data_IF_978348680077
#
_entry.id   IF_978348680077
#
_cell.length_a   1.000
_cell.length_b   1.000
_cell.length_c   1.000
_cell.angle_alpha   90.00
_cell.angle_beta   90.00
_cell.angle_gamma   90.00
#
_symmetry.space_group_name_H-M   'P 1'
#
loop_
_entity.id
_entity.type
_entity.pdbx_description
1 polymer ?
#
# COMPACT_ATOMS: atom_id res chain seq x y z
N UNK A 1 -18.28 32.17 28.09
CA UNK A 1 -19.26 31.28 28.23
C UNK A 1 -18.70 30.43 26.68
N UNK A 2 -17.67 28.99 26.61
CA UNK A 2 -17.06 28.71 26.05
C UNK A 2 -17.08 26.81 26.97
N UNK A 3 -18.24 26.07 26.76
CA UNK A 3 -18.35 24.91 27.29
C UNK A 3 -19.46 24.34 26.72
N UNK A 4 -19.19 23.03 26.16
CA UNK A 4 -20.53 21.96 25.24
C UNK A 4 -20.71 22.33 24.06
N UNK A 5 -19.76 21.21 23.18
CA UNK A 5 -19.83 20.63 22.29
C UNK A 5 -19.30 19.54 22.33
N UNK A 6 -20.06 18.10 23.28
CA UNK A 6 -19.61 17.16 23.75
C UNK A 6 -20.20 16.23 23.25
N UNK A 7 -20.07 15.54 22.11
CA UNK A 7 -20.19 14.08 22.08
C UNK A 7 -21.88 13.57 22.22
N UNK A 8 -22.58 13.99 21.18
CA UNK A 8 -23.74 13.11 20.94
C UNK A 8 -23.06 11.87 19.53
N UNK A 9 -22.37 11.13 19.87
CA UNK A 9 -22.28 9.62 19.35
C UNK A 9 -23.54 8.81 18.97
N UNK A 10 -24.75 9.58 18.39
CA UNK A 10 -25.79 8.93 17.82
C UNK A 10 -25.64 7.34 17.14
N UNK A 11 -25.98 6.00 18.29
CA UNK A 11 -25.37 4.92 17.68
C UNK A 11 -26.81 5.20 16.12
N UNK A 12 -26.86 5.71 15.09
CA UNK A 12 -27.44 5.27 14.30
C UNK A 12 -27.36 3.69 14.06
N UNK A 13 -28.33 2.79 14.57
CA UNK A 13 -28.89 1.65 14.04
C UNK A 13 -28.63 1.39 12.20
N UNK A 14 -27.30 1.70 11.59
CA UNK A 14 -27.36 1.22 10.48
C UNK A 14 -28.01 0.04 9.66
N UNK A 15 -28.72 -0.24 9.10
CA UNK A 15 -29.45 -1.62 8.74
C UNK A 15 -28.24 -1.42 7.10
N UNK A 16 -27.40 -2.59 7.35
CA UNK A 16 -26.48 -2.16 6.33
C UNK A 16 -27.22 -2.97 5.05
N UNK A 17 -26.58 -2.04 4.08
CA UNK A 17 -27.11 -2.37 2.72
C UNK A 17 -26.39 -3.35 2.44
N UNK A 18 -27.04 -4.54 1.51
CA UNK A 18 -26.85 -5.75 1.45
C UNK A 18 -24.87 -5.42 0.30
N UNK A 19 -24.59 -4.53 -0.04
CA UNK A 19 -23.72 -4.04 -0.51
C UNK A 19 -22.40 -4.47 0.19
N UNK A 20 -22.18 -4.37 1.62
CA UNK A 20 -21.10 -4.27 2.20
C UNK A 20 -20.71 -5.60 2.49
N UNK A 21 -21.08 -6.88 1.95
CA UNK A 21 -20.95 -8.10 2.12
C UNK A 21 -19.68 -8.57 0.75
N UNK A 22 -18.78 -8.76 1.28
CA UNK A 22 -17.25 -8.94 -0.21
C UNK A 22 -17.12 -10.49 -0.15
N UNK A 23 -17.02 -10.94 -1.20
CA UNK A 23 -16.74 -12.54 -1.42
C UNK A 23 -15.26 -12.33 -0.33
N UNK A 24 -15.38 -13.68 0.53
CA UNK A 24 -14.63 -13.73 1.04
C UNK A 24 -12.90 -14.82 0.73
N UNK A 25 -13.00 -14.65 -0.16
CA UNK A 25 -11.46 -14.40 -0.85
C UNK A 25 -10.79 -13.37 -1.22
N UNK A 26 -11.75 -12.12 -1.02
CA UNK A 26 -11.12 -10.91 -1.49
C UNK A 26 -9.54 -10.03 -0.28
N UNK A 27 -10.24 -11.01 0.88
CA UNK A 27 -8.99 -10.26 1.52
C UNK A 27 -7.67 -10.78 1.62
N UNK A 28 -7.59 -12.20 1.15
CA UNK A 28 -6.35 -12.75 0.41
C UNK A 28 -5.84 -12.21 -1.01
N UNK A 29 -6.96 -11.63 -2.04
CA UNK A 29 -6.58 -10.85 -3.06
C UNK A 29 -6.00 -9.69 -3.20
N UNK A 30 -6.15 -8.85 -1.71
CA UNK A 30 -5.69 -7.52 -1.67
C UNK A 30 -4.15 -7.59 -1.05
N UNK A 31 -3.85 -8.63 -0.41
CA UNK A 31 -2.53 -8.59 -0.74
C UNK A 31 -1.23 -7.94 -1.61
N UNK A 32 -1.79 -8.88 -2.67
CA UNK A 32 -1.19 -8.42 -3.97
C UNK A 32 -0.92 -7.21 -4.49
N UNK A 33 -2.76 -6.54 -4.33
CA UNK A 33 -3.01 -5.13 -4.58
C UNK A 33 -2.10 -4.02 -3.51
N UNK A 34 -2.39 -4.50 -2.24
CA UNK A 34 -1.43 -3.93 -1.08
C UNK A 34 0.36 -3.43 -1.08
N UNK A 35 0.75 -4.71 -2.02
CA UNK A 35 2.32 -4.43 -2.47
C UNK A 35 2.62 -3.04 -3.13
N UNK A 36 1.44 -2.34 -4.10
CA UNK A 36 1.99 -1.28 -4.57
C UNK A 36 1.91 0.01 -3.41
N UNK A 37 1.39 -0.18 -2.39
CA UNK A 37 1.91 0.45 -1.13
C UNK A 37 2.70 0.25 -0.34
N UNK A 38 3.46 -1.16 -0.36
CA UNK A 38 4.30 -1.13 0.92
C UNK A 38 6.11 -1.68 -0.24
N UNK A 39 5.99 -1.39 -1.48
CA UNK A 39 6.96 -1.22 -2.05
C UNK A 39 7.54 0.03 -2.42
N UNK A 40 6.49 1.41 -3.19
CA UNK A 40 6.58 3.09 -2.88
C UNK A 40 7.26 3.16 -1.32
N UNK A 41 6.30 2.38 -0.43
CA UNK A 41 6.66 3.25 0.73
C UNK A 41 8.40 2.97 1.16
N UNK A 42 8.83 1.58 0.81
CA UNK A 42 10.22 0.84 0.73
C UNK A 42 10.81 2.04 0.37
N UNK A 43 10.38 2.27 -0.93
CA UNK A 43 11.70 3.03 -1.77
C UNK A 43 11.56 4.86 -1.38
N UNK A 44 10.26 5.25 -1.17
CA UNK A 44 10.33 6.07 -0.34
C UNK A 44 11.23 6.32 0.92
N UNK A 45 11.26 5.98 1.57
CA UNK A 45 12.49 5.38 2.87
C UNK A 45 13.85 4.86 2.64
N UNK A 46 14.05 4.11 1.12
CA UNK A 46 15.60 4.02 1.63
C UNK A 46 16.15 5.14 0.44
N UNK A 47 15.15 5.77 -0.08
CA UNK A 47 16.01 6.96 -1.10
C UNK A 47 16.21 8.44 -0.20
N UNK A 48 16.09 8.24 1.49
CA UNK A 48 15.97 9.39 2.44
C UNK A 48 17.58 9.20 2.52
N UNK A 49 18.48 8.35 2.24
CA UNK A 49 19.98 7.64 2.92
C UNK A 49 20.69 7.32 1.54
N UNK A 50 19.73 6.70 0.73
CA UNK A 50 20.43 5.61 -0.59
C UNK A 50 19.88 6.49 -1.51
N UNK A 51 20.88 6.52 -3.18
CA UNK A 51 20.76 6.69 -4.26
C UNK A 51 19.70 5.88 -4.48
N UNK A 52 19.10 6.45 -5.71
CA UNK A 52 18.03 5.51 -6.20
C UNK A 52 18.17 4.13 -7.10
N UNK A 53 19.90 4.56 -7.45
CA UNK A 53 20.18 2.95 -8.40
C UNK A 53 20.66 1.66 -7.60
N UNK A 54 20.58 2.01 -5.92
CA UNK A 54 20.74 1.10 -5.01
C UNK A 54 19.44 0.26 -4.18
N UNK A 55 18.37 0.80 -5.42
CA UNK A 55 16.90 0.06 -4.64
C UNK A 55 17.08 -0.87 -5.46
N UNK A 56 16.39 -2.41 -4.81
CA UNK A 56 16.63 -3.20 -5.14
C UNK A 56 15.50 -3.91 -5.46
N UNK A 57 15.31 -2.76 -7.14
CA UNK A 57 13.64 -3.00 -7.97
C UNK A 57 13.30 -4.81 -8.31
N UNK A 58 14.74 -5.77 -8.48
CA UNK A 58 14.59 -6.36 -9.43
C UNK A 58 13.88 -7.72 -8.18
N UNK A 59 14.09 -7.78 -6.64
CA UNK A 59 13.81 -8.30 -5.58
C UNK A 59 12.37 -8.02 -5.09
N UNK A 60 12.00 -6.39 -5.62
CA UNK A 60 10.52 -6.31 -5.02
C UNK A 60 9.60 -6.74 -6.53
N UNK A 61 10.04 -6.57 -7.81
CA UNK A 61 9.30 -7.61 -8.82
C UNK A 61 8.64 -9.34 -8.04
N UNK A 62 10.23 -9.92 -8.04
CA UNK A 62 9.88 -10.92 -6.95
C UNK A 62 9.12 -11.48 -6.01
N UNK A 63 9.18 -10.58 -4.77
CA UNK A 63 8.41 -10.23 -3.65
C UNK A 63 6.86 -10.31 -4.20
N UNK A 64 6.45 -9.56 -5.79
CA UNK A 64 5.20 -9.51 -5.97
C UNK A 64 4.20 -10.47 -6.49
N UNK A 65 5.11 -11.06 -6.83
CA UNK A 65 4.80 -12.63 -7.80
C UNK A 65 4.65 -13.63 -6.73
N UNK A 66 5.82 -13.63 -6.03
CA UNK A 66 5.76 -14.41 -4.91
C UNK A 66 4.72 -14.34 -3.89
N UNK A 67 3.93 -13.49 -3.21
CA UNK A 67 2.93 -12.83 -2.75
C UNK A 67 1.83 -13.51 -3.61
N UNK A 68 1.75 -13.18 -4.45
CA UNK A 68 0.33 -13.29 -5.57
C UNK A 68 0.42 -15.09 -5.59
N UNK A 69 1.61 -15.81 -6.22
CA UNK A 69 1.35 -17.25 -5.70
C UNK A 69 1.34 -17.58 -4.31
N UNK A 70 1.83 -17.15 -3.07
CA UNK A 70 1.10 -17.76 -2.29
C UNK A 70 0.09 -17.45 -2.00
N UNK A 71 -1.04 -16.48 -2.47
CA UNK A 71 -2.18 -16.49 -1.56
C UNK A 71 -2.73 -16.92 -2.60
N UNK A 72 -3.02 -17.22 -3.84
CA UNK A 72 -3.39 -18.12 -4.73
C UNK A 72 -3.52 -19.36 -4.50
N UNK A 73 -2.93 -20.17 -3.96
CA UNK A 73 -2.58 -21.32 -3.29
C UNK A 73 -3.30 -21.35 -2.12
N UNK A 74 -3.97 -20.23 -1.16
CA UNK A 74 -5.07 -20.68 -0.41
C UNK A 74 -5.82 -20.50 -0.58
N UNK A 75 -6.47 -19.95 -1.97
CA UNK A 75 -7.80 -19.55 -2.02
C UNK A 75 -7.92 -20.72 -2.99
N UNK A 76 -7.36 -21.07 -4.23
CA UNK A 76 -7.32 -22.20 -4.67
C UNK A 76 -8.00 -23.57 -3.99
N UNK A 77 -9.12 -23.66 -4.71
CA UNK A 77 -9.87 -25.04 -4.20
C UNK A 77 -11.01 -24.81 -2.99
N UNK A 78 -10.97 -23.70 -2.12
CA UNK A 78 -11.40 -23.18 -1.52
C UNK A 78 -12.21 -22.05 -1.35
N UNK A 79 -12.50 -21.15 -2.62
CA UNK A 79 -13.45 -20.29 -2.95
C UNK A 79 -13.79 -20.63 -4.24
N UNK A 80 -14.73 -19.94 -5.00
CA UNK A 80 -15.06 -19.39 -6.28
C UNK A 80 -14.18 -18.66 -6.53
N UNK A 81 -13.94 -19.25 -7.72
CA UNK A 81 -12.74 -17.80 -8.72
C UNK A 81 -13.13 -16.80 -9.17
N UNK A 82 -12.51 -15.90 -8.86
CA UNK A 82 -12.75 -14.52 -9.10
C UNK A 82 -11.98 -13.76 -10.15
N UNK A 83 -12.68 -14.53 -11.31
CA UNK A 83 -11.75 -13.76 -12.48
C UNK A 83 -11.41 -12.72 -12.69
N UNK A 84 -12.57 -11.89 -12.36
CA UNK A 84 -12.29 -9.99 -12.51
C UNK A 84 -11.32 -9.60 -11.87
N UNK A 85 -11.29 -9.97 -10.50
CA UNK A 85 -9.95 -9.60 -9.80
C UNK A 85 -8.61 -10.37 -9.85
N UNK A 86 -8.51 -11.01 -9.90
CA UNK A 86 -7.34 -12.08 -10.60
C UNK A 86 -6.68 -11.53 -12.10
N UNK A 87 -7.51 -10.85 -12.67
CA UNK A 87 -7.42 -10.19 -13.95
C UNK A 87 -6.91 -9.03 -13.18
N UNK A 88 -7.49 -8.14 -12.60
CA UNK A 88 -7.04 -6.56 -11.69
C UNK A 88 -5.60 -7.10 -11.63
N UNK A 89 -5.23 -7.94 -10.64
CA UNK A 89 -4.09 -8.44 -9.77
C UNK A 89 -2.89 -8.35 -11.26
N UNK A 90 -2.90 -9.49 -12.58
CA UNK A 90 -2.41 -9.54 -13.53
C UNK A 90 -2.17 -8.24 -13.73
N UNK A 91 -2.99 -7.17 -14.44
CA UNK A 91 -2.74 -6.07 -15.12
C UNK A 91 -1.29 -5.34 -14.25
N UNK A 92 -1.80 -5.07 -13.20
CA UNK A 92 -1.38 -4.44 -11.93
C UNK A 92 -0.17 -4.93 -11.81
N UNK A 93 0.44 -6.64 -11.88
CA UNK A 93 1.49 -6.97 -11.97
C UNK A 93 2.31 -7.23 -12.61
N UNK A 94 2.08 -7.09 -14.08
CA UNK A 94 2.28 -6.91 -14.92
C UNK A 94 2.98 -5.37 -15.49
N UNK A 95 2.15 -4.51 -14.71
CA UNK A 95 2.41 -3.17 -14.99
C UNK A 95 3.85 -2.55 -14.30
N UNK A 96 3.65 -2.91 -12.92
CA UNK A 96 5.06 -2.86 -12.29
C UNK A 96 5.79 -3.50 -12.57
N UNK A 97 5.50 -4.49 -13.24
CA UNK A 97 7.31 -5.57 -13.28
C UNK A 97 7.76 -4.49 -14.33
N UNK A 98 6.91 -4.17 -15.82
CA UNK A 98 7.56 -3.45 -16.78
C UNK A 98 8.14 -2.03 -16.12
N UNK A 99 7.82 -1.08 -15.21
CA UNK A 99 8.10 -0.14 -14.78
C UNK A 99 9.69 -0.44 -14.03
N UNK A 100 9.11 -1.61 -12.99
CA UNK A 100 10.61 -1.72 -12.17
C UNK A 100 11.71 -2.48 -13.07
N UNK A 101 11.47 -3.15 -14.57
CA UNK A 101 12.40 -3.74 -14.52
C UNK A 101 13.11 -2.19 -15.50
N UNK A 102 12.54 -1.46 -16.67
CA UNK A 102 13.33 0.04 -17.03
C UNK A 102 13.39 0.70 -16.24
N UNK A 103 12.82 0.89 -14.50
CA UNK A 103 13.67 1.48 -13.35
C UNK A 103 15.11 0.71 -13.32
N UNK A 104 14.99 0.10 -12.97
CA UNK A 104 15.90 -0.73 -12.47
C UNK A 104 17.48 -0.94 -13.85
N UNK A 105 17.23 -0.95 -15.06
CA UNK A 105 17.95 -0.58 -16.45
C UNK A 105 18.67 0.56 -16.82
N UNK A 106 17.67 1.52 -16.52
CA UNK A 106 18.30 3.37 -16.61
C UNK A 106 18.73 3.25 -15.22
N UNK A 107 18.28 2.93 -13.73
CA UNK A 107 18.96 3.40 -12.44
C UNK A 107 20.45 2.74 -12.58
N UNK A 108 20.57 1.44 -13.05
CA UNK A 108 21.93 0.94 -12.52
C UNK A 108 22.57 1.49 -14.01
N UNK A 109 22.30 2.10 -15.07
CA UNK A 109 23.65 2.79 -16.20
C UNK A 109 24.00 4.00 -16.07
N UNK A 110 22.27 4.38 -16.41
CA UNK A 110 22.28 6.26 -16.86
C UNK A 110 22.42 6.76 -15.20
N UNK A 111 21.75 6.44 -14.10
CA UNK A 111 21.51 6.85 -12.99
C UNK A 111 22.55 6.46 -11.74
N UNK A 112 23.75 5.70 -12.26
CA UNK A 112 25.07 5.64 -11.78
C UNK A 112 25.93 6.57 -11.96
N UNK A 113 25.79 6.72 -13.81
CA UNK A 113 26.92 7.47 -14.27
C UNK A 113 26.39 8.86 -13.47
N UNK A 114 25.54 9.25 -13.50
CA UNK A 114 24.82 10.82 -13.15
C UNK A 114 25.25 10.67 -11.65
N UNK A 115 24.94 9.97 -10.68
CA UNK A 115 25.32 9.93 -9.25
C UNK A 115 26.91 9.75 -9.01
N UNK A 116 27.51 9.21 -9.87
CA UNK A 116 29.30 9.32 -9.78
C UNK A 116 29.65 10.57 -9.88
N UNK A 117 28.98 11.47 -10.75
CA UNK A 117 29.22 12.77 -11.13
C UNK A 117 28.92 14.06 -10.01
N UNK A 118 27.75 13.36 -8.87
CA UNK A 118 27.29 14.22 -8.10
C UNK A 118 27.88 14.07 -6.78
N UNK A 119 28.02 15.72 -6.08
CA UNK A 119 29.00 15.75 -5.46
C UNK A 119 27.66 15.89 -3.68
N UNK A 120 26.39 16.56 -4.13
CA UNK A 120 25.22 16.85 -3.23
C UNK A 120 24.31 16.66 -3.49
N UNK A 121 22.75 16.18 -2.84
CA UNK A 121 21.74 15.93 -3.53
C UNK A 121 21.70 17.17 -4.13
N UNK A 122 20.84 17.28 -5.67
CA UNK A 122 19.86 18.07 -6.30
C UNK A 122 18.66 18.79 -5.75
N UNK A 123 18.55 20.00 -6.31
CA UNK A 123 17.13 20.28 -5.89
C UNK A 123 16.08 19.48 -6.41
N UNK A 124 16.23 18.53 -7.57
CA UNK A 124 15.32 17.60 -8.18
C UNK A 124 15.08 16.14 -7.05
N UNK A 125 16.53 15.79 -6.89
CA UNK A 125 16.48 14.09 -6.04
C UNK A 125 15.70 14.85 -4.48
N UNK A 126 15.90 16.21 -4.10
CA UNK A 126 14.85 16.45 -2.94
C UNK A 126 13.36 16.71 -2.88
N UNK A 127 13.21 16.83 -4.52
CA UNK A 127 11.38 17.21 -4.52
C UNK A 127 11.15 15.80 -5.06
N UNK A 128 11.73 15.19 -5.87
CA UNK A 128 11.80 13.27 -5.70
C UNK A 128 11.25 12.68 -4.73
N UNK A 129 11.74 13.07 -3.44
CA UNK A 129 12.19 12.05 -2.29
C UNK A 129 10.52 12.95 -1.62
N UNK A 130 10.55 14.50 -1.30
CA UNK A 130 9.43 14.69 -1.02
C UNK A 130 8.24 13.83 -1.77
N UNK A 131 8.10 14.48 -3.03
CA UNK A 131 6.81 13.47 -3.79
C UNK A 131 6.99 12.14 -3.57
N UNK A 132 7.97 11.10 -3.77
CA UNK A 132 7.93 9.95 -2.81
C UNK A 132 7.01 9.50 -2.24
N UNK A 133 7.32 10.69 -0.76
CA UNK A 133 6.52 10.66 0.60
C UNK A 133 4.74 10.69 0.65
N UNK A 134 5.13 12.00 -0.02
CA UNK A 134 3.56 12.27 -0.57
C UNK A 134 2.55 11.60 -1.09
N UNK A 135 3.59 10.80 -2.16
CA UNK A 135 2.52 9.52 -3.10
C UNK A 135 2.23 8.48 -1.80
N UNK A 136 3.52 8.30 -0.99
CA UNK A 136 3.12 6.91 -0.56
C UNK A 136 1.91 7.14 0.79
N UNK A 137 1.95 8.95 1.42
CA UNK A 137 0.66 8.63 2.48
C UNK A 137 -0.49 8.98 1.57
N UNK A 138 -0.43 9.50 0.11
CA UNK A 138 -1.90 9.60 -0.28
C UNK A 138 -2.57 7.77 -1.04
N UNK A 139 -1.66 7.17 -0.95
CA UNK A 139 -1.95 5.93 -1.84
C UNK A 139 -2.49 4.75 -0.99
N UNK A 140 -2.50 5.32 0.56
CA UNK A 140 -2.93 4.96 1.96
C UNK A 140 -4.32 4.60 2.06
N UNK A 141 -4.56 5.92 1.66
CA UNK A 141 -5.88 6.62 1.80
C UNK A 141 -7.28 6.29 0.13
N UNK A 142 -6.60 6.89 -0.67
CA UNK A 142 -6.74 6.79 -1.81
C UNK A 142 -6.07 6.26 -2.97
N UNK A 143 -6.78 6.38 -4.03
CA UNK A 143 -6.53 5.24 -5.49
C UNK A 143 -5.18 6.25 -5.78
N UNK A 144 -4.06 5.33 -6.16
CA UNK A 144 -3.15 5.72 -6.99
C UNK A 144 -3.50 6.92 -8.04
N UNK A 145 -4.02 6.70 -9.26
CA UNK A 145 -4.70 7.51 -9.74
C UNK A 145 -5.43 9.10 -9.98
N UNK A 146 -5.99 9.12 -8.46
CA UNK A 146 -6.25 10.07 -7.66
C UNK A 146 -5.18 11.09 -7.72
N UNK A 147 -3.82 10.83 -7.59
CA UNK A 147 -2.73 11.78 -7.13
C UNK A 147 -2.65 12.29 -7.95
N UNK A 148 -2.47 14.08 -8.11
CA UNK A 148 -2.13 14.87 -9.02
C UNK A 148 -0.79 14.76 -9.67
N UNK A 149 -0.30 13.90 -10.17
CA UNK A 149 1.23 13.76 -10.62
C UNK A 149 1.75 15.00 -12.02
N UNK A 150 0.15 15.98 -12.58
CA UNK A 150 0.62 16.77 -13.19
C UNK A 150 1.41 18.05 -12.73
N UNK A 151 0.38 18.26 -11.81
CA UNK A 151 1.13 19.49 -10.50
C UNK A 151 2.71 19.25 -9.95
N UNK A 152 2.65 17.92 -9.80
CA UNK A 152 4.27 17.88 -9.79
C UNK A 152 5.08 17.27 -10.34
N UNK A 153 4.85 17.29 -11.50
CA UNK A 153 5.48 17.89 -13.17
C UNK A 153 5.50 19.28 -13.06
N UNK A 154 4.38 20.01 -12.88
CA UNK A 154 4.78 21.40 -13.01
C UNK A 154 5.25 22.26 -12.18
N UNK A 155 5.94 21.60 -10.80
CA UNK A 155 6.49 21.51 -9.66
C UNK A 155 7.71 22.01 -10.26
N UNK A 156 8.15 20.21 -10.69
CA UNK A 156 9.61 19.96 -11.46
C UNK A 156 10.02 21.71 -11.85
N UNK A 157 9.59 21.71 -12.79
CA UNK A 157 9.74 23.13 -13.91
C UNK A 157 9.98 24.02 -13.38
N UNK A 158 8.80 24.86 -12.17
CA UNK A 158 9.17 26.25 -11.64
C UNK A 158 9.91 26.29 -10.44
N UNK A 159 10.36 25.06 -9.39
CA UNK A 159 10.79 25.28 -8.27
C UNK A 159 12.15 24.67 -8.43
N UNK A 160 12.86 24.12 -9.64
CA UNK A 160 13.97 23.71 -9.65
C UNK A 160 14.94 24.57 -11.38
N UNK A 161 16.02 25.05 -10.68
CA UNK A 161 16.85 25.77 -11.59
C UNK A 161 17.01 24.82 -13.18
N UNK A 162 17.17 25.45 -14.07
CA UNK A 162 18.13 24.73 -15.58
C UNK A 162 19.13 24.69 -15.44
N UNK A 163 19.96 25.35 -14.30
CA UNK A 163 21.07 25.64 -14.40
C UNK A 163 22.06 25.60 -12.82
N UNK A 164 23.18 25.12 -12.69
CA UNK A 164 23.61 24.85 -10.95
C UNK A 164 24.97 24.32 -11.15
N UNK A 165 24.78 23.88 -10.07
CA UNK A 165 25.78 22.79 -9.69
C UNK A 165 25.38 21.24 -10.23
N UNK A 166 26.38 20.46 -10.56
CA UNK A 166 25.84 18.86 -10.46
C UNK A 166 25.08 18.77 -12.04
N UNK A 167 25.30 19.68 -13.10
CA UNK A 167 24.15 19.72 -13.90
C UNK A 167 23.93 18.37 -14.86
N UNK A 168 24.88 17.50 -14.75
CA UNK A 168 25.14 16.14 -15.18
C UNK A 168 23.30 15.54 -14.80
N UNK A 169 23.66 15.58 -13.19
CA UNK A 169 22.79 14.84 -12.51
C UNK A 169 21.48 15.74 -12.24
N UNK A 170 21.29 16.41 -12.29
CA UNK A 170 20.64 17.64 -12.91
C UNK A 170 19.48 17.47 -14.05
N UNK A 171 19.89 17.62 -14.73
CA UNK A 171 19.76 17.40 -15.99
C UNK A 171 18.71 15.82 -16.09
N UNK A 172 19.90 15.11 -16.00
CA UNK A 172 19.15 13.45 -15.39
C UNK A 172 17.83 13.29 -14.72
N UNK A 173 18.13 14.18 -13.40
CA UNK A 173 16.96 13.86 -12.46
C UNK A 173 15.68 14.85 -13.14
N UNK A 174 15.64 15.67 -14.08
CA UNK A 174 14.97 16.29 -14.70
C UNK A 174 14.00 15.83 -15.94
N UNK A 175 14.84 14.75 -16.29
CA UNK A 175 14.46 14.31 -17.62
C UNK A 175 13.57 13.12 -16.86
N UNK A 176 14.33 12.02 -16.34
CA UNK A 176 13.50 11.04 -15.73
C UNK A 176 12.03 11.49 -15.21
N UNK A 177 12.28 12.50 -13.62
CA UNK A 177 10.85 12.56 -13.58
C UNK A 177 10.35 13.60 -14.14
N UNK A 178 10.45 13.93 -15.41
CA UNK A 178 9.59 14.34 -16.30
C UNK A 178 8.62 13.44 -16.81
N UNK A 179 9.55 12.18 -17.43
CA UNK A 179 9.54 10.80 -18.05
C UNK A 179 8.19 10.17 -17.12
N UNK A 180 8.58 9.96 -16.24
CA UNK A 180 7.83 9.24 -14.70
C UNK A 180 6.39 10.14 -14.57
N UNK A 181 6.64 11.29 -14.15
CA UNK A 181 5.34 12.27 -13.74
C UNK A 181 4.40 12.37 -14.99
N UNK A 182 4.99 12.48 -16.14
CA UNK A 182 3.96 12.54 -17.48
C UNK A 182 3.18 11.41 -17.48
N UNK A 183 4.27 10.23 -17.86
CA UNK A 183 3.32 8.96 -18.16
C UNK A 183 2.13 9.01 -17.03
N UNK A 184 2.46 8.94 -15.67
CA UNK A 184 1.66 8.75 -14.64
C UNK A 184 0.44 9.53 -14.54
N UNK A 185 0.73 10.93 -15.24
CA UNK A 185 -0.21 11.91 -15.33
C UNK A 185 -1.46 11.38 -16.28
N UNK A 186 -1.21 11.14 -17.12
CA UNK A 186 -1.82 10.65 -18.42
C UNK A 186 -2.29 9.30 -18.13
N UNK A 187 -1.67 8.01 -17.90
CA UNK A 187 -2.44 6.90 -17.22
C UNK A 187 -3.22 7.03 -15.73
N UNK A 188 -2.79 7.81 -15.21
CA UNK A 188 -4.02 8.13 -14.52
C UNK A 188 -5.24 8.53 -14.57
N UNK A 189 -4.56 9.97 -15.94
CA UNK A 189 -5.75 10.61 -15.97
C UNK A 189 -7.32 9.57 -16.83
N UNK A 190 -6.59 8.63 -17.55
CA UNK A 190 -7.11 7.62 -18.29
C UNK A 190 -7.98 6.47 -17.94
N UNK A 191 -7.47 6.36 -16.66
CA UNK A 191 -8.15 5.43 -15.57
C UNK A 191 -9.16 6.11 -14.71
N UNK A 192 -8.66 7.17 -14.25
CA UNK A 192 -10.03 8.06 -13.59
C UNK A 192 -10.79 8.27 -14.70
N UNK A 193 -10.70 8.63 -15.76
CA UNK A 193 -12.16 8.46 -16.53
C UNK A 193 -13.12 6.89 -16.96
N UNK A 194 -12.14 6.08 -16.88
CA UNK A 194 -12.89 4.55 -17.23
C UNK A 194 -13.70 4.35 -16.07
N UNK A 195 -12.83 4.09 -14.67
CA UNK A 195 -13.18 4.59 -13.44
C UNK A 195 -14.61 4.80 -13.24
N UNK A 196 -14.55 6.28 -13.64
CA UNK A 196 -16.00 7.08 -12.94
C UNK A 196 -17.33 6.95 -13.73
N UNK A 197 -16.66 6.33 -14.85
CA UNK A 197 -17.96 5.91 -16.04
C UNK A 197 -18.60 4.13 -15.67
N UNK A 198 -17.62 3.35 -14.25
CA UNK A 198 -17.65 2.32 -14.52
C UNK A 198 -18.08 2.20 -13.39
N UNK A 199 -17.75 2.63 -12.07
CA UNK A 199 -17.83 2.53 -10.17
C UNK A 199 -18.86 3.13 -9.86
N UNK A 200 -19.44 2.88 -9.01
CA UNK A 200 -20.19 3.55 -7.78
C UNK A 200 -18.95 4.50 -6.96
N UNK A 201 -18.99 5.54 -5.92
CA UNK A 201 -18.50 5.91 -5.26
C UNK A 201 -17.91 4.62 -4.30
N UNK A 202 -16.76 5.56 -3.85
CA UNK A 202 -15.66 4.09 -3.34
C UNK A 202 -16.04 3.65 -1.62
N UNK A 203 -16.30 2.77 -1.31
CA UNK A 203 -16.98 2.69 0.05
C UNK A 203 -15.95 2.73 1.12
N UNK A 204 -16.28 4.34 1.79
CA UNK A 204 -15.22 4.42 3.06
C UNK A 204 -15.23 3.53 4.31
N UNK A 205 -15.89 2.79 4.38
CA UNK A 205 -16.14 2.31 5.93
C UNK A 205 -16.46 0.69 5.52
N UNK A 206 -16.19 -0.02 6.54
CA UNK A 206 -16.65 -1.51 6.67
C UNK A 206 -17.39 -1.78 7.99
N UNK A 207 -18.61 -2.53 8.13
CA UNK A 207 -19.26 -3.09 9.34
C UNK A 207 -18.56 -3.88 9.61
N UNK A 208 -18.37 -3.93 11.38
CA UNK A 208 -17.58 -5.16 11.87
C UNK A 208 -18.73 -5.62 13.08
N UNK A 209 -18.87 -7.13 13.43
CA UNK A 209 -19.48 -7.21 14.54
C UNK A 209 -18.95 -7.84 15.36
N UNK A 210 -18.79 -7.37 16.69
CA UNK A 210 -18.06 -7.29 18.02
C UNK A 210 -18.09 -9.17 18.57
N UNK A 211 -17.57 -9.43 19.33
CA UNK A 211 -17.74 -10.44 20.01
C UNK A 211 -18.43 -10.47 20.78
N UNK A 212 -19.79 -9.42 21.08
CA UNK A 212 -20.66 -8.76 21.67
C UNK A 212 -21.94 -8.95 21.42
N UNK A 213 -21.82 -9.09 19.96
CA UNK A 213 -22.90 -9.28 19.07
C UNK A 213 -22.94 -7.71 18.41
N UNK A 214 -22.29 -6.79 18.67
CA UNK A 214 -22.87 -5.16 18.53
C UNK A 214 -22.15 -5.17 17.17
N UNK A 215 -22.68 -4.26 15.98
CA UNK A 215 -22.48 -3.76 14.74
C UNK A 215 -21.81 -2.35 15.03
N UNK A 216 -20.60 -2.02 14.71
CA UNK A 216 -19.73 -1.23 14.29
C UNK A 216 -19.41 -0.73 13.07
N UNK A 217 -19.20 0.49 12.68
CA UNK A 217 -19.11 1.23 11.34
C UNK A 217 -17.73 1.18 11.66
N UNK A 218 -15.99 1.26 11.17
CA UNK A 218 -14.93 1.59 11.66
C UNK A 218 -14.77 2.13 9.95
N UNK A 219 -13.82 3.10 9.79
CA UNK A 219 -13.21 3.48 8.43
C UNK A 219 -12.02 2.10 7.73
N UNK A 220 -12.10 2.58 6.29
CA UNK A 220 -11.38 1.36 5.60
C UNK A 220 -9.63 1.48 5.47
N UNK A 221 -9.26 0.71 5.15
CA UNK A 221 -7.97 0.72 5.10
C UNK A 221 -6.82 1.05 5.97
N UNK A 222 -6.25 1.80 6.28
CA UNK A 222 -5.03 2.26 7.08
C UNK A 222 -6.00 2.45 8.66
N UNK A 223 -6.27 3.36 8.16
CA UNK A 223 -7.85 3.67 9.79
C UNK A 223 -8.55 2.31 10.27
N UNK A 224 -8.62 1.44 9.31
CA UNK A 224 -9.71 0.25 10.06
C UNK A 224 -8.23 -0.30 10.43
N UNK A 225 -6.92 -0.93 10.27
CA UNK A 225 -6.02 -0.49 11.75
C UNK A 225 -5.73 -0.67 13.07
N UNK A 226 -5.80 0.67 12.96
CA UNK A 226 -5.76 1.55 14.13
C UNK A 226 -6.64 1.32 14.96
N UNK A 227 -8.08 1.31 14.36
CA UNK A 227 -9.45 1.53 14.76
C UNK A 227 -9.38 -0.25 15.66
N UNK A 228 -9.12 -1.43 14.51
CA UNK A 228 -9.56 -3.00 15.06
C UNK A 228 -8.10 -3.12 16.13
N UNK A 229 -6.86 -1.99 16.10
CA UNK A 229 -6.50 -2.35 17.16
C UNK A 229 -6.42 -1.97 18.67
N UNK A 230 -6.76 -0.53 18.40
CA UNK A 230 -7.83 -0.16 19.48
C UNK A 230 -8.60 -0.73 20.62
N UNK A 231 -9.51 -1.47 19.58
CA UNK A 231 -10.54 -2.72 19.91
C UNK A 231 -10.02 -3.70 20.82
N UNK A 232 -9.14 -3.72 20.07
CA UNK A 232 -8.07 -5.39 20.79
C UNK A 232 -7.58 -4.78 22.08
N UNK A 233 -6.92 -3.95 21.96
CA UNK A 233 -6.60 -3.04 23.56
C UNK A 233 -7.87 -3.12 24.27
N UNK A 234 -8.66 -2.82 24.36
CA UNK A 234 -10.24 -2.45 24.84
C UNK A 234 -10.54 -4.34 25.03
N UNK A 235 -10.15 -5.12 24.69
CA UNK A 235 -10.40 -6.51 24.96
C UNK A 235 -11.37 -7.11 24.17
N UNK A 236 -11.84 -6.30 23.22
CA UNK A 236 -12.90 -6.55 21.91
C UNK A 236 -12.26 -7.24 21.01
N UNK A 237 -13.34 -8.19 20.89
CA UNK A 237 -12.98 -9.34 19.77
C UNK A 237 -13.91 -8.99 18.77
N UNK A 238 -13.45 -9.85 17.51
CA UNK A 238 -14.51 -10.06 15.86
C UNK A 238 -15.00 -10.99 15.73
N UNK A 239 -16.26 -10.67 15.50
CA UNK A 239 -17.35 -11.99 14.75
C UNK A 239 -17.10 -12.28 13.57
N UNK A 240 -17.23 -10.73 13.07
CA UNK A 240 -17.23 -10.62 11.73
C UNK A 240 -16.81 -9.73 11.13
N UNK A 241 -16.18 -9.35 9.88
CA UNK A 241 -16.00 -8.19 9.25
C UNK A 241 -16.08 -8.31 7.58
N UNK A 242 -16.96 -6.97 7.46
CA UNK A 242 -17.40 -6.55 6.21
C UNK A 242 -18.13 -8.26 5.45
N UNK A 243 -18.86 -8.92 6.63
CA UNK A 243 -19.80 -10.22 6.06
C UNK A 243 -18.65 -11.59 6.10
N UNK A 244 -17.28 -11.44 6.39
CA UNK A 244 -16.05 -12.32 6.45
C UNK A 244 -16.24 -12.47 7.94
N UNK A 245 -16.60 -14.37 8.05
CA UNK A 245 -16.33 -14.89 9.65
C UNK A 245 -14.99 -15.67 9.21
N UNK A 246 -14.38 -15.96 8.62
CA UNK A 246 -13.31 -16.71 8.01
C UNK A 246 -12.05 -16.59 8.38
N UNK A 247 -11.21 -16.41 7.45
CA UNK A 247 -9.47 -16.13 7.74
C UNK A 247 -9.90 -14.94 7.11
N UNK A 248 -8.94 -14.27 7.75
CA UNK A 248 -8.23 -12.47 7.85
C UNK A 248 -6.76 -12.68 7.45
N UNK A 249 -6.11 -11.61 6.80
CA UNK A 249 -4.86 -11.21 6.41
C UNK A 249 -4.30 -10.22 7.14
N UNK A 250 -3.46 -10.24 7.79
CA UNK A 250 -2.67 -9.65 8.45
C UNK A 250 -1.24 -9.41 8.55
N UNK A 251 -0.53 -8.51 8.07
CA UNK A 251 0.63 -8.57 7.38
C UNK A 251 1.68 -7.69 9.10
N UNK A 252 2.93 -8.41 9.44
CA UNK A 252 3.32 -7.95 10.29
C UNK A 252 4.49 -7.87 9.97
N UNK A 253 5.81 -6.62 10.07
CA UNK A 253 7.16 -6.65 10.35
C UNK A 253 7.71 -6.75 11.38
N UNK A 254 8.71 -7.85 11.28
CA UNK A 254 8.96 -8.53 12.84
C UNK A 254 10.53 -8.58 12.20
N UNK A 255 11.53 -8.53 13.49
CA UNK A 255 13.12 -9.31 13.44
C UNK A 255 13.06 -10.29 12.84
N UNK A 256 13.98 -10.88 11.87
CA UNK A 256 14.26 -12.22 10.98
C UNK A 256 15.21 -12.98 11.77
N UNK A 257 14.96 -13.88 12.18
CA UNK A 257 14.27 -15.29 11.92
C UNK A 257 13.11 -15.00 12.75
N UNK A 258 12.02 -15.20 12.77
CA UNK A 258 10.75 -15.28 13.82
C UNK A 258 10.27 -16.60 13.52
N UNK A 259 9.58 -16.83 14.63
CA UNK A 259 8.59 -18.22 15.18
C UNK A 259 7.37 -17.64 15.00
N UNK A 260 6.53 -17.38 14.08
CA UNK A 260 5.13 -17.43 13.80
C UNK A 260 4.37 -17.95 13.69
N UNK A 261 3.28 -18.40 14.07
CA UNK A 261 2.16 -19.39 13.73
C UNK A 261 1.13 -18.55 12.31
N UNK A 262 0.61 -19.81 11.63
CA UNK A 262 0.01 -19.31 10.97
C UNK A 262 0.10 -18.09 9.62
N UNK A 263 1.84 -18.36 9.46
CA UNK A 263 2.55 -17.73 8.19
C UNK A 263 2.20 -18.01 6.93
N UNK A 264 1.34 -17.27 6.09
CA UNK A 264 1.44 -18.51 4.60
C UNK A 264 2.48 -17.68 3.59
N UNK A 265 3.19 -16.53 3.98
CA UNK A 265 3.83 -15.99 3.27
C UNK A 265 5.63 -15.53 3.94
N UNK A 266 6.46 -15.76 3.78
CA UNK A 266 7.47 -14.55 4.41
C UNK A 266 8.39 -14.20 3.74
N UNK A 267 8.59 -12.37 3.87
CA UNK A 267 9.30 -12.07 2.73
C UNK A 267 10.55 -11.28 3.28
N UNK A 268 11.62 -10.71 3.34
CA UNK A 268 12.70 -10.33 3.73
C UNK A 268 12.51 -8.75 3.59
N UNK A 269 12.47 -7.86 4.38
CA UNK A 269 12.30 -6.62 3.73
C UNK A 269 13.51 -6.08 3.18
N UNK A 270 14.04 -5.76 1.82
CA UNK A 270 14.93 -5.71 1.11
C UNK A 270 15.48 -4.85 1.50
N UNK A 271 14.95 -3.74 2.01
CA UNK A 271 15.52 -1.84 2.52
C UNK A 271 16.30 -2.33 3.67
N UNK A 272 16.01 -3.38 4.92
CA UNK A 272 16.12 -3.50 5.76
C UNK A 272 16.59 -4.93 6.54
N UNK A 273 17.64 -4.73 5.95
CA UNK A 273 18.72 -6.48 6.70
C UNK A 273 18.20 -6.47 8.03
N UNK A 274 17.85 -7.82 8.24
CA UNK A 274 17.40 -8.30 9.71
C UNK A 274 15.92 -8.43 10.37
N UNK A 275 15.25 -7.58 9.15
CA UNK A 275 14.05 -7.37 9.37
C UNK A 275 12.85 -8.49 8.20
N UNK A 276 11.42 -9.03 8.64
CA UNK A 276 11.09 -9.53 7.53
C UNK A 276 9.88 -9.28 8.48
N UNK A 277 8.65 -9.07 6.56
CA UNK A 277 7.26 -9.44 6.62
C UNK A 277 6.84 -10.68 6.43
N UNK A 278 5.85 -10.83 6.99
CA UNK A 278 5.02 -12.01 7.44
C UNK A 278 3.37 -11.78 6.95
N UNK A 279 3.04 -12.40 6.19
CA UNK A 279 1.86 -12.58 5.99
C UNK A 279 1.01 -13.37 6.46
N UNK A 280 0.07 -13.25 7.87
CA UNK A 280 -0.36 -14.09 8.74
C UNK A 280 -1.70 -14.25 8.21
N UNK A 281 -2.41 -15.53 7.91
CA UNK A 281 -3.92 -15.80 8.23
C UNK A 281 -4.53 -16.31 8.83
N UNK A 282 -5.34 -15.72 9.67
CA UNK A 282 -6.07 -16.13 11.14
C UNK A 282 -7.71 -16.02 10.64
N UNK A 283 -8.59 -16.58 11.74
CA UNK A 283 -9.47 -16.80 11.52
C UNK A 283 -10.13 -15.34 12.38
N UNK A 284 -11.12 -14.78 12.06
CA UNK A 284 -11.28 -13.51 12.39
C UNK A 284 -11.67 -12.94 14.05
N UNK A 285 -12.18 -14.29 14.45
CA UNK A 285 -12.40 -14.38 16.00
C UNK A 285 -11.10 -14.18 16.84
N UNK A 286 -10.12 -14.77 16.11
CA UNK A 286 -8.44 -14.73 16.37
C UNK A 286 -7.73 -13.12 16.48
N UNK A 287 -8.24 -12.43 15.29
CA UNK A 287 -8.13 -11.33 15.29
C UNK A 287 -7.54 -10.25 15.99
N UNK A 288 -8.32 -10.24 17.43
CA UNK A 288 -7.51 -9.90 18.31
C UNK A 288 -6.97 -9.78 19.31
N UNK A 289 -6.53 -10.78 19.10
CA UNK A 289 -5.30 -11.24 19.75
C UNK A 289 -3.88 -11.30 19.06
N UNK A 290 -4.02 -11.89 17.96
CA UNK A 290 -2.69 -11.64 16.83
C UNK A 290 -2.83 -10.16 16.51
N UNK A 291 -4.08 -9.18 16.56
CA UNK A 291 -3.03 -7.70 17.13
C UNK A 291 -2.76 -7.29 18.10
N UNK A 292 -2.92 -7.84 19.61
CA UNK A 292 -2.18 -7.42 20.54
C UNK A 292 -1.01 -8.48 20.81
N UNK A 293 -0.58 -9.83 20.75
CA UNK A 293 0.23 -10.22 20.02
C UNK A 293 1.76 -9.40 19.01
N UNK A 294 1.12 -8.86 18.12
CA UNK A 294 2.20 -8.45 17.33
C UNK A 294 1.86 -6.55 17.46
N UNK A 295 1.51 -6.21 18.81
CA UNK A 295 1.53 -4.60 18.65
C UNK A 295 2.63 -4.05 18.51
N UNK A 296 2.79 -2.62 17.65
CA UNK A 296 3.46 -2.15 17.18
C UNK A 296 4.73 -2.61 16.01
N UNK A 297 4.14 -3.91 15.71
CA UNK A 297 4.82 -4.84 14.32
C UNK A 297 3.39 -4.82 13.31
N UNK A 298 2.17 -4.65 13.59
CA UNK A 298 1.63 -4.48 12.67
C UNK A 298 1.67 -3.73 11.71
N UNK A 299 1.83 -4.02 10.22
CA UNK A 299 1.87 -3.11 9.16
C UNK A 299 0.53 -2.67 8.78
N UNK A 300 -0.12 -3.80 8.34
CA UNK A 300 -1.69 -3.59 7.34
C UNK A 300 -2.74 -4.87 8.19
N UNK A 301 -3.95 -4.64 8.20
CA UNK A 301 -4.91 -5.67 8.29
C UNK A 301 -5.90 -5.41 7.35
N UNK A 302 -6.53 -6.44 6.37
CA UNK A 302 -6.98 -6.43 5.12
C UNK A 302 -8.88 -6.51 5.35
N UNK A 303 -9.23 -5.76 5.46
CA UNK A 303 -10.49 -5.38 6.02
C UNK A 303 -11.50 -6.12 5.33
N UNK A 304 -11.77 -7.20 5.08
CA UNK A 304 -12.50 -7.88 4.31
C UNK A 304 -12.75 -9.15 4.84
#
# INVERSE_FOLDING_TARGET
MRKLIAALLLSTVVTTPARDRRPADQTFLTYPEWFLVFSPAEYAAFTREHVPSEFPFLGHIYQFWQGYHAVWRQIRGKYPFNGGYHLMIMVIGTSTTVEYLLRSAYENVIGRIAEATQRRPTKEDVLAARVAQEYVDFIRIEPWYEFDFAKRLKQLWTTTDLWGRDPIRKWERKYFLTTEYGVKAIYGWMIKKATKAAYEEPILSTVVIDDRGNMRSLPRYEAFMTSASGLAKQSIGFREIAGNRGDILVSVIVPAPSRAHYVILRQPILTQPGKERLLIAVPVAQLAETLRQYDGAVEHVFDY
#
